data_IF_257973948427
#
_entry.id   IF_257973948427
#
_cell.length_a   1.000
_cell.length_b   1.000
_cell.length_c   1.000
_cell.angle_alpha   90.00
_cell.angle_beta   90.00
_cell.angle_gamma   90.00
#
_symmetry.space_group_name_H-M   'P 1'
#
loop_
_entity.id
_entity.type
_entity.pdbx_description
1 polymer ?
#
# COMPACT_ATOMS: atom_id res chain seq x y z
N UNK A 1 22.05 -3.76 -4.52
CA UNK A 1 20.62 -3.29 -4.59
C UNK A 1 19.91 -2.18 -4.75
N UNK A 2 19.05 -1.24 -5.17
CA UNK A 2 18.96 -0.24 -5.02
C UNK A 2 16.83 -0.18 -4.83
N UNK A 3 16.53 -0.15 -3.88
CA UNK A 3 15.12 -0.43 -3.66
C UNK A 3 14.40 0.98 -4.19
N UNK A 4 13.22 1.53 -4.91
CA UNK A 4 12.92 2.53 -5.24
C UNK A 4 11.34 2.12 -5.18
N UNK A 5 10.92 3.21 -3.94
CA UNK A 5 9.21 3.21 -4.23
C UNK A 5 8.87 4.03 -5.57
N UNK A 6 8.13 3.68 -6.12
CA UNK A 6 7.40 3.85 -7.45
C UNK A 6 5.95 3.92 -7.46
N UNK A 7 5.15 4.78 -7.99
CA UNK A 7 3.76 5.06 -8.32
C UNK A 7 3.61 4.54 -9.78
N UNK A 8 2.64 3.50 -9.80
CA UNK A 8 1.90 3.09 -11.11
C UNK A 8 1.12 3.93 -11.61
N UNK A 9 0.69 4.51 -12.61
CA UNK A 9 0.01 5.15 -13.20
C UNK A 9 -0.61 4.39 -14.57
N UNK A 10 -1.85 4.58 -14.76
CA UNK A 10 -2.99 3.76 -16.16
C UNK A 10 -1.89 4.71 -17.27
N UNK A 11 -1.71 3.86 -18.11
CA UNK A 11 -0.85 4.50 -19.81
C UNK A 11 -1.83 4.03 -20.69
N UNK A 12 -2.76 4.53 -21.28
CA UNK A 12 -3.51 4.30 -22.30
C UNK A 12 -4.80 3.28 -22.07
N UNK A 13 -4.86 2.35 -22.82
CA UNK A 13 -6.70 1.91 -22.16
C UNK A 13 -5.92 0.45 -21.79
N UNK A 14 -4.66 -0.08 -21.84
CA UNK A 14 -4.39 -1.64 -21.23
C UNK A 14 -3.19 -1.95 -20.53
N UNK A 15 -2.12 -1.13 -20.12
CA UNK A 15 -1.06 -0.45 -19.65
C UNK A 15 -1.18 0.08 -18.67
N UNK A 16 -0.24 -0.37 -17.26
CA UNK A 16 0.56 0.19 -16.47
C UNK A 16 1.89 1.04 -16.61
N UNK A 17 2.30 2.43 -16.79
CA UNK A 17 2.95 2.79 -16.41
C UNK A 17 3.44 2.86 -15.07
N UNK A 18 4.89 2.43 -14.79
CA UNK A 18 5.38 3.02 -13.66
C UNK A 18 6.38 4.00 -13.33
N UNK A 19 6.35 4.90 -12.47
CA UNK A 19 6.91 6.43 -12.66
C UNK A 19 7.88 6.15 -11.91
N UNK A 20 9.16 6.62 -12.28
CA UNK A 20 10.37 6.73 -11.39
C UNK A 20 10.55 8.40 -11.13
N UNK A 21 11.04 8.81 -9.73
CA UNK A 21 11.36 9.81 -9.25
C UNK A 21 12.38 10.47 -10.42
N UNK A 22 12.40 12.11 -10.27
CA UNK A 22 13.06 12.29 -11.31
C UNK A 22 14.28 12.96 -11.20
N UNK A 23 14.49 12.92 -9.40
CA UNK A 23 15.95 12.78 -9.31
C UNK A 23 16.49 11.29 -9.15
N UNK A 24 16.04 10.36 -9.54
CA UNK A 24 16.66 9.19 -9.92
C UNK A 24 17.12 8.92 -11.44
N UNK A 25 15.60 9.48 -12.12
CA UNK A 25 16.32 9.70 -13.46
C UNK A 25 17.75 10.47 -13.66
N UNK A 26 17.81 11.48 -13.12
CA UNK A 26 18.84 12.42 -13.29
C UNK A 26 20.21 11.83 -12.70
N UNK A 27 20.24 10.88 -11.31
CA UNK A 27 21.54 10.67 -10.56
C UNK A 27 21.86 9.62 -11.64
N UNK A 28 21.32 8.53 -11.69
CA UNK A 28 21.18 7.78 -12.98
C UNK A 28 21.46 7.63 -14.86
N UNK A 29 21.28 8.96 -14.97
CA UNK A 29 21.23 8.98 -16.69
C UNK A 29 20.10 8.23 -17.24
N UNK A 30 18.84 8.42 -16.55
CA UNK A 30 17.81 7.17 -17.69
C UNK A 30 17.47 7.58 -18.76
N UNK A 31 17.50 7.25 -19.76
CA UNK A 31 17.36 7.97 -21.19
C UNK A 31 15.89 7.87 -21.63
N UNK A 32 15.17 7.87 -22.48
CA UNK A 32 13.75 7.55 -22.88
C UNK A 32 14.58 6.23 -23.90
N UNK A 33 13.11 5.54 -23.68
CA UNK A 33 13.74 4.09 -24.32
C UNK A 33 14.36 3.03 -24.13
N UNK A 34 14.87 3.22 -23.06
CA UNK A 34 16.03 2.10 -22.05
C UNK A 34 15.30 1.18 -21.93
N UNK A 35 15.92 -0.01 -22.07
CA UNK A 35 15.38 -1.09 -21.23
C UNK A 35 15.38 -0.80 -19.94
N UNK A 36 14.90 -1.63 -18.83
CA UNK A 36 15.20 -1.56 -17.74
C UNK A 36 15.12 -2.70 -16.78
N UNK A 37 15.27 -3.08 -15.68
CA UNK A 37 14.98 -4.60 -14.97
C UNK A 37 14.16 -3.99 -13.74
N UNK A 38 12.70 -4.27 -13.82
CA UNK A 38 11.98 -4.17 -12.43
C UNK A 38 12.11 -5.43 -11.36
N UNK A 39 12.20 -5.76 -10.19
CA UNK A 39 11.81 -6.41 -9.35
C UNK A 39 10.51 -5.63 -8.55
N UNK A 40 9.37 -6.03 -8.43
CA UNK A 40 8.47 -5.77 -7.82
C UNK A 40 8.28 -6.39 -6.18
N UNK A 41 7.93 -5.88 -5.14
CA UNK A 41 7.18 -5.81 -3.89
C UNK A 41 6.17 -5.58 -4.03
N UNK A 42 5.08 -6.08 -3.64
CA UNK A 42 3.89 -5.94 -3.16
C UNK A 42 4.25 -5.37 -1.18
N UNK A 43 3.77 -3.59 -1.34
CA UNK A 43 3.54 -3.54 -0.22
C UNK A 43 2.14 -3.63 0.05
N UNK A 44 2.17 -4.69 0.61
CA UNK A 44 0.65 -5.09 1.07
C UNK A 44 0.49 -4.37 2.69
N UNK A 45 -0.02 -3.67 2.82
CA UNK A 45 -0.48 -2.54 3.97
C UNK A 45 -1.39 -3.63 5.08
N UNK A 46 -1.24 -4.42 5.58
CA UNK A 46 -1.37 -5.68 6.19
C UNK A 46 -2.84 -5.11 7.01
N UNK A 47 -2.93 -3.50 7.62
CA UNK A 47 -3.62 -2.79 8.32
C UNK A 47 -4.71 -2.68 7.16
N UNK A 48 -5.21 -1.86 6.41
CA UNK A 48 -5.77 -2.26 5.25
C UNK A 48 -6.70 -4.05 4.73
N UNK A 49 -5.70 -4.69 4.95
CA UNK A 49 -6.53 -5.87 4.68
C UNK A 49 -7.41 -6.27 5.92
N UNK A 50 -6.76 -6.45 7.07
CA UNK A 50 -7.84 -6.73 8.22
C UNK A 50 -8.76 -5.93 8.66
N UNK A 51 -8.56 -4.47 8.87
CA UNK A 51 -9.53 -3.52 8.65
C UNK A 51 -10.49 -3.42 7.91
N UNK A 52 -10.41 -3.92 6.18
CA UNK A 52 -11.19 -3.93 5.23
C UNK A 52 -12.14 -5.11 5.61
N UNK A 53 -11.47 -6.19 5.73
CA UNK A 53 -12.19 -7.42 6.15
C UNK A 53 -13.41 -7.11 7.02
N UNK A 54 -13.05 -6.26 8.23
CA UNK A 54 -13.94 -6.60 9.53
C UNK A 54 -14.51 -5.16 9.35
N UNK A 55 -15.30 -4.13 8.19
CA UNK A 55 -15.99 -3.06 7.55
C UNK A 55 -17.30 -4.13 7.31
N UNK A 56 -17.40 -5.37 7.22
CA UNK A 56 -18.72 -6.56 7.29
C UNK A 56 -19.08 -7.14 8.38
N UNK A 57 -18.14 -7.12 9.11
CA UNK A 57 -18.39 -7.32 10.39
C UNK A 57 -18.86 -6.13 11.47
N UNK A 58 -20.00 -5.82 10.94
CA UNK A 58 -20.79 -4.84 11.80
C UNK A 58 -20.92 -4.96 13.22
N UNK A 59 -20.26 -4.97 14.07
CA UNK A 59 -19.95 -5.29 15.23
C UNK A 59 -20.19 -3.69 15.40
N UNK A 60 -21.59 -3.61 16.51
CA UNK A 60 -21.76 -2.21 17.26
C UNK A 60 -20.68 -1.86 17.70
N UNK A 61 -20.24 -0.43 17.61
CA UNK A 61 -18.83 0.14 18.48
C UNK A 61 -18.81 -0.22 19.82
N UNK A 62 -20.66 -0.23 19.97
CA UNK A 62 -21.15 -0.14 21.47
C UNK A 62 -20.82 -1.86 22.25
N UNK A 63 -20.78 -2.77 21.90
CA UNK A 63 -20.38 -4.08 21.93
C UNK A 63 -18.84 -4.18 22.02
N UNK A 64 -18.41 -3.58 21.50
CA UNK A 64 -16.50 -4.05 21.65
C UNK A 64 -16.36 -2.53 23.07
N UNK A 65 -17.30 -1.61 22.79
CA UNK A 65 -16.73 -0.56 24.05
C UNK A 65 -17.57 -1.58 25.93
N UNK A 66 -18.41 -2.20 25.88
CA UNK A 66 -19.04 -3.23 26.37
C UNK A 66 -18.35 -4.20 26.76
N UNK A 67 -17.54 -4.95 26.00
CA UNK A 67 -16.79 -6.19 26.27
C UNK A 67 -15.25 -5.10 26.85
N UNK A 68 -14.20 -4.10 26.72
CA UNK A 68 -13.46 -3.55 27.31
C UNK A 68 -13.89 -2.76 28.36
N UNK A 69 -15.12 -2.62 29.28
CA UNK A 69 -15.58 -2.02 30.33
C UNK A 69 -16.12 -3.35 31.00
N UNK A 70 -16.15 -4.13 30.65
CA UNK A 70 -16.09 -5.45 31.50
C UNK A 70 -15.15 -5.81 31.93
N UNK A 71 -13.92 -5.98 30.86
CA UNK A 71 -12.32 -6.81 31.19
C UNK A 71 -11.44 -5.42 32.30
N UNK A 72 -11.94 -4.14 32.21
CA UNK A 72 -11.34 -3.12 32.89
C UNK A 72 -11.80 -3.16 34.56
N UNK A 73 -13.10 -3.47 34.67
CA UNK A 73 -13.87 -3.54 35.80
C UNK A 73 -13.97 -4.88 36.66
N UNK A 74 -13.11 -5.77 35.89
CA UNK A 74 -12.55 -6.93 36.93
C UNK A 74 -11.14 -7.42 37.39
N UNK A 75 -10.36 -6.53 37.68
CA UNK A 75 -9.81 -5.90 38.57
C UNK A 75 -10.06 -5.57 40.15
#
# INVERSE_FOLDING_TARGET
MIEIECVTKQWGNSSLACIIPKEIVKQKNIKKNQRIKLILEDSTNVLRETFGSLKNWKRPTEEILKEVDKELWNE
#
